data_IF_447372340699
#
_entry.id   IF_447372340699
#
_cell.length_a   1.000
_cell.length_b   1.000
_cell.length_c   1.000
_cell.angle_alpha   90.00
_cell.angle_beta   90.00
_cell.angle_gamma   90.00
#
_symmetry.space_group_name_H-M   'P 1'
#
loop_
_entity.id
_entity.type
_entity.pdbx_description
1 polymer ?
#
# COMPACT_ATOMS: atom_id res chain seq x y z
N UNK A 1 -30.90 22.02 -58.68
CA UNK A 1 -31.53 21.80 -58.30
C UNK A 1 -31.15 21.14 -56.56
N UNK A 2 -30.62 21.85 -55.65
CA UNK A 2 -30.72 21.39 -54.31
C UNK A 2 -30.05 20.32 -53.88
N UNK A 3 -28.95 19.62 -53.49
CA UNK A 3 -28.52 19.98 -51.98
C UNK A 3 -28.72 18.53 -51.40
N UNK A 4 -28.64 17.58 -50.20
CA UNK A 4 -27.87 17.59 -49.29
C UNK A 4 -27.13 16.77 -49.06
N UNK A 5 -25.80 16.82 -47.86
CA UNK A 5 -24.92 15.73 -47.64
C UNK A 5 -25.49 15.35 -46.48
N UNK A 6 -25.44 13.73 -46.29
CA UNK A 6 -25.27 13.40 -45.10
C UNK A 6 -24.06 12.31 -44.58
N UNK A 7 -23.01 13.45 -43.85
CA UNK A 7 -21.56 12.52 -43.58
C UNK A 7 -22.21 12.22 -42.22
N UNK A 8 -22.29 10.73 -41.88
CA UNK A 8 -22.57 9.32 -40.78
C UNK A 8 -21.11 9.78 -40.13
N UNK A 9 -20.99 10.71 -39.44
CA UNK A 9 -19.65 10.30 -37.80
C UNK A 9 -20.13 9.20 -37.26
N UNK A 10 -19.40 8.16 -37.71
CA UNK A 10 -19.36 7.01 -36.49
C UNK A 10 -18.31 7.49 -35.22
N UNK A 11 -19.76 7.87 -34.10
CA UNK A 11 -18.99 8.23 -33.13
C UNK A 11 -18.35 6.85 -32.16
N UNK A 12 -16.95 7.05 -31.94
CA UNK A 12 -16.27 6.30 -31.06
C UNK A 12 -16.29 6.35 -29.62
N UNK A 13 -17.43 5.58 -29.33
CA UNK A 13 -17.83 5.19 -28.08
C UNK A 13 -16.00 4.79 -27.30
N UNK A 14 -15.26 5.85 -26.67
CA UNK A 14 -14.52 5.45 -25.66
C UNK A 14 -14.98 5.02 -24.53
N UNK A 15 -14.66 4.14 -23.58
CA UNK A 15 -15.18 3.83 -22.40
C UNK A 15 -14.16 4.11 -21.72
N UNK A 16 -14.11 5.24 -21.40
CA UNK A 16 -13.36 6.04 -20.00
C UNK A 16 -13.72 5.14 -18.57
N UNK A 17 -13.17 3.94 -18.10
CA UNK A 17 -13.66 3.79 -16.91
C UNK A 17 -12.67 4.38 -16.03
N UNK A 18 -13.66 4.99 -14.95
CA UNK A 18 -13.13 5.38 -14.29
C UNK A 18 -12.36 4.79 -13.09
N UNK A 19 -11.13 4.32 -13.43
CA UNK A 19 -10.00 3.38 -12.85
C UNK A 19 -8.63 3.79 -12.54
N UNK A 20 -8.31 4.95 -11.94
CA UNK A 20 -6.78 5.20 -11.46
C UNK A 20 -6.05 5.91 -12.15
N UNK A 21 -5.88 6.57 -13.20
CA UNK A 21 -4.71 7.72 -13.07
C UNK A 21 -4.02 8.40 -11.71
N UNK A 22 -3.30 7.80 -11.12
CA UNK A 22 -2.58 8.39 -10.20
C UNK A 22 -0.73 8.53 -10.94
N UNK A 23 -0.58 9.39 -11.45
CA UNK A 23 -0.34 10.78 -11.00
C UNK A 23 0.91 10.82 -10.44
N UNK A 24 1.85 11.90 -11.22
CA UNK A 24 3.09 12.28 -11.12
C UNK A 24 4.31 11.35 -11.20
N UNK A 25 5.90 11.75 -11.66
CA UNK A 25 6.59 10.85 -11.63
C UNK A 25 6.76 10.92 -10.13
N UNK A 26 6.19 9.81 -9.48
CA UNK A 26 5.78 9.38 -8.11
C UNK A 26 7.28 8.69 -7.58
N UNK A 27 7.59 9.76 -6.28
CA UNK A 27 8.19 9.57 -5.13
C UNK A 27 7.97 7.63 -4.82
N UNK A 28 8.58 6.94 -5.01
CA UNK A 28 8.78 5.45 -4.43
C UNK A 28 8.21 5.70 -3.52
N UNK A 29 7.56 4.62 -2.98
CA UNK A 29 6.47 3.88 -1.81
C UNK A 29 7.76 3.65 -0.96
N UNK A 30 7.83 4.21 0.83
CA UNK A 30 8.57 3.79 1.58
C UNK A 30 8.29 2.61 2.20
N UNK A 31 7.24 1.89 2.05
CA UNK A 31 6.70 0.67 2.35
C UNK A 31 5.99 -0.28 1.57
N UNK A 32 5.94 -1.36 1.37
CA UNK A 32 5.22 -2.04 0.30
C UNK A 32 4.30 -3.05 1.02
N UNK A 33 3.20 -3.39 0.65
CA UNK A 33 2.50 -3.87 1.67
C UNK A 33 2.07 -5.68 0.53
N UNK A 34 2.20 -6.44 0.67
CA UNK A 34 2.56 -7.87 -0.03
C UNK A 34 1.68 -8.62 0.44
N UNK A 35 0.32 -8.99 -0.71
CA UNK A 35 -1.05 -9.60 0.44
C UNK A 35 -0.54 -11.55 -0.14
N UNK A 36 0.30 -11.87 0.02
CA UNK A 36 0.69 -13.11 0.23
C UNK A 36 0.31 -14.01 1.45
N UNK A 37 0.37 -15.45 1.21
CA UNK A 37 0.22 -15.99 2.58
C UNK A 37 1.93 -16.70 3.20
N UNK A 38 2.71 -15.70 3.99
CA UNK A 38 1.80 -14.79 5.32
C UNK A 38 1.90 -13.60 4.48
N UNK A 39 0.89 -12.30 5.05
CA UNK A 39 1.22 -11.31 4.78
C UNK A 39 2.41 -10.74 5.02
N UNK A 40 3.05 -9.51 4.20
CA UNK A 40 4.54 -9.33 4.74
C UNK A 40 4.18 -7.54 4.28
N UNK A 41 5.29 -6.70 5.20
CA UNK A 41 5.76 -5.37 5.02
C UNK A 41 6.98 -5.17 4.61
N UNK A 42 7.71 -4.92 3.07
CA UNK A 42 8.24 -4.57 2.81
C UNK A 42 9.39 -3.50 2.66
N UNK A 43 10.28 -2.85 3.51
CA UNK A 43 10.69 -1.31 3.78
C UNK A 43 11.37 -0.68 2.13
N UNK A 44 11.50 -0.04 1.75
CA UNK A 44 12.14 0.48 0.66
C UNK A 44 13.86 0.46 1.23
N UNK A 45 14.39 0.93 0.54
CA UNK A 45 16.26 0.55 0.81
C UNK A 45 16.72 1.70 1.56
N UNK A 46 17.37 1.18 2.63
CA UNK A 46 17.43 2.70 3.68
C UNK A 46 16.25 3.06 4.49
N UNK A 47 14.92 2.35 4.61
CA UNK A 47 14.20 2.73 5.37
C UNK A 47 13.94 1.53 6.64
N UNK A 48 13.79 2.06 7.44
CA UNK A 48 13.51 1.55 9.04
C UNK A 48 11.89 1.03 9.55
N UNK A 49 11.45 0.01 9.29
CA UNK A 49 10.18 -0.10 10.00
C UNK A 49 10.40 -0.33 11.25
N UNK A 50 9.35 0.52 12.15
CA UNK A 50 9.86 0.33 14.19
C UNK A 50 9.13 -0.46 14.63
N UNK A 51 9.52 -1.55 15.22
CA UNK A 51 9.34 -2.72 16.22
C UNK A 51 8.69 -2.05 17.40
N UNK A 52 9.41 -0.76 18.28
CA UNK A 52 7.93 -0.90 19.12
C UNK A 52 6.89 -0.15 18.87
N UNK A 53 7.13 0.18 17.73
CA UNK A 53 5.19 0.52 17.56
C UNK A 53 4.84 -0.82 16.39
N UNK A 54 4.27 -1.53 16.74
CA UNK A 54 4.38 -2.67 15.83
C UNK A 54 3.11 -2.59 14.77
N UNK A 55 3.20 -2.30 13.44
CA UNK A 55 2.10 -2.27 12.43
C UNK A 55 0.86 -2.51 12.76
N UNK A 56 0.04 -2.21 12.01
CA UNK A 56 -1.70 -2.68 12.48
C UNK A 56 -2.19 -2.22 11.29
N UNK A 57 -2.90 -3.48 10.65
CA UNK A 57 -3.85 -3.53 9.81
C UNK A 57 -5.27 -3.40 10.71
N UNK A 58 -6.21 -2.66 10.55
CA UNK A 58 -7.69 -2.53 10.99
C UNK A 58 -8.41 -2.86 9.36
N UNK A 59 -8.60 -3.79 9.85
CA UNK A 59 -9.84 -4.55 9.08
C UNK A 59 -11.34 -3.95 9.06
N UNK A 60 -11.89 -3.82 8.07
CA UNK A 60 -13.31 -3.27 7.93
C UNK A 60 -14.68 -3.79 8.81
N UNK A 61 -13.85 -4.93 9.12
CA UNK A 61 -14.65 -5.65 10.30
C UNK A 61 -14.39 -5.76 11.60
N UNK A 62 -13.74 -4.51 11.99
CA UNK A 62 -13.10 -4.48 12.92
C UNK A 62 -11.71 -5.61 13.69
N UNK A 63 -11.35 -6.66 13.27
CA UNK A 63 -10.50 -7.25 13.89
C UNK A 63 -8.66 -6.90 13.54
N UNK A 64 -7.98 -6.26 13.98
CA UNK A 64 -6.75 -6.00 13.69
C UNK A 64 -5.62 -7.18 13.95
N UNK A 65 -4.64 -7.20 12.36
CA UNK A 65 -3.52 -8.28 12.18
C UNK A 65 -2.43 -6.91 12.83
N UNK A 66 -1.79 -7.70 13.48
CA UNK A 66 -0.08 -6.93 13.87
C UNK A 66 1.00 -7.66 13.51
N UNK A 67 1.70 -6.89 12.68
CA UNK A 67 2.73 -7.26 12.03
C UNK A 67 3.70 -7.98 12.99
N UNK A 68 4.92 -8.61 12.90
CA UNK A 68 5.83 -9.56 13.49
C UNK A 68 6.54 -10.02 13.21
N UNK A 69 8.10 -9.67 13.66
CA UNK A 69 8.85 -10.95 13.23
C UNK A 69 10.28 -10.56 14.37
N UNK A 70 10.70 -12.27 14.39
CA UNK A 70 11.74 -12.30 15.81
C UNK A 70 13.05 -11.69 15.60
N UNK A 71 13.45 -11.06 14.44
CA UNK A 71 14.27 -10.26 13.56
C UNK A 71 14.42 -8.93 14.28
N UNK A 72 15.14 -8.70 15.00
CA UNK A 72 15.02 -7.29 15.49
C UNK A 72 16.50 -6.60 15.28
N UNK A 73 16.54 -5.46 15.37
CA UNK A 73 18.07 -5.23 15.71
C UNK A 73 18.64 -5.16 16.87
N UNK A 74 20.02 -4.69 17.17
CA UNK A 74 19.85 -5.19 18.51
C UNK A 74 20.03 -4.37 19.51
N UNK A 75 19.41 -2.53 19.21
CA UNK A 75 18.58 -1.72 20.17
C UNK A 75 17.18 -2.21 20.45
N UNK A 76 16.43 -3.45 19.79
CA UNK A 76 15.21 -4.20 19.65
C UNK A 76 14.28 -2.55 18.90
N UNK A 77 14.89 -1.70 18.12
CA UNK A 77 13.92 -0.62 17.93
C UNK A 77 13.50 -1.16 16.78
N UNK A 78 13.94 -1.60 15.83
CA UNK A 78 13.27 -1.69 13.97
C UNK A 78 13.35 -3.98 13.48
N UNK A 79 12.80 -3.62 13.08
CA UNK A 79 12.41 -4.67 11.99
C UNK A 79 13.79 -5.43 11.52
N UNK A 80 14.61 -6.18 11.18
CA UNK A 80 15.76 -6.38 11.06
C UNK A 80 15.43 -7.78 9.58
N UNK A 81 14.17 -8.16 9.30
CA UNK A 81 13.50 -8.60 8.46
C UNK A 81 11.65 -8.49 8.65
N UNK A 82 11.34 -8.42 7.07
CA UNK A 82 10.00 -8.08 6.90
C UNK A 82 9.16 -8.62 7.78
N UNK A 83 8.31 -7.85 8.38
CA UNK A 83 7.19 -8.35 9.40
C UNK A 83 6.59 -8.99 9.05
N UNK A 84 5.67 -9.79 9.43
CA UNK A 84 4.58 -11.06 8.72
C UNK A 84 3.52 -10.80 9.35
N UNK A 85 2.18 -11.08 8.96
CA UNK A 85 1.08 -11.15 9.64
C UNK A 85 0.16 -12.66 8.89
N UNK A 86 -0.10 -13.24 10.13
CA UNK A 86 -1.17 -14.38 9.29
C UNK A 86 -2.16 -13.67 8.27
N UNK A 87 -2.57 -14.68 6.96
CA UNK A 87 -3.46 -14.21 5.93
C UNK A 87 -4.86 -14.33 6.08
N UNK A 88 -5.78 -13.66 6.59
CA UNK A 88 -6.71 -14.11 6.81
C UNK A 88 -7.68 -14.53 5.54
N UNK A 89 -8.88 -15.63 5.48
CA UNK A 89 -9.65 -16.26 4.61
C UNK A 89 -10.22 -15.18 3.76
N UNK A 90 -11.09 -15.14 2.48
CA UNK A 90 -11.51 -14.32 1.58
C UNK A 90 -11.19 -12.87 1.29
N UNK A 91 -11.44 -12.00 0.41
CA UNK A 91 -11.39 -10.98 0.39
C UNK A 91 -11.46 -9.44 1.38
N UNK A 92 -10.67 -9.01 1.46
CA UNK A 92 -10.42 -8.36 2.64
C UNK A 92 -9.73 -6.65 2.05
N UNK A 93 -10.31 -5.69 3.30
CA UNK A 93 -10.26 -4.22 2.88
C UNK A 93 -9.55 -3.95 4.64
N UNK A 94 -9.02 -3.18 4.39
CA UNK A 94 -8.50 -2.34 5.69
C UNK A 94 -7.72 -1.00 5.37
N UNK A 95 -7.22 -0.56 6.89
CA UNK A 95 -6.10 0.96 6.45
C UNK A 95 -5.15 -0.26 7.48
N UNK A 96 -3.65 -0.03 6.84
CA UNK A 96 -2.23 -0.03 7.16
C UNK A 96 -2.22 1.43 8.02
N UNK A 97 -1.51 0.97 9.49
CA UNK A 97 -1.08 2.06 9.78
C UNK A 97 0.38 1.52 10.55
N UNK A 98 1.86 2.08 9.94
CA UNK A 98 2.80 1.64 9.93
C UNK A 98 3.87 2.50 10.22
N UNK A 99 4.75 2.71 11.34
CA UNK A 99 5.97 3.61 11.14
C UNK A 99 7.16 3.37 11.04
N UNK A 100 7.69 4.60 10.57
CA UNK A 100 9.40 4.36 9.23
C UNK A 100 9.61 5.35 9.78
N UNK A 101 11.25 4.97 9.57
CA UNK A 101 12.26 5.71 9.56
C UNK A 101 13.78 5.59 9.02
N UNK A 102 13.21 6.31 7.81
CA UNK A 102 14.45 6.63 6.26
C UNK A 102 15.69 7.08 6.76
N UNK A 103 16.41 6.42 6.50
CA UNK A 103 18.13 6.55 6.93
C UNK A 103 18.54 7.95 6.78
N UNK A 104 19.25 8.94 7.68
CA UNK A 104 19.63 10.44 8.48
C UNK A 104 18.46 10.73 8.44
N UNK A 105 17.15 10.73 8.43
CA UNK A 105 16.07 11.41 9.48
C UNK A 105 16.00 11.31 10.72
N UNK A 106 16.13 11.97 11.84
CA UNK A 106 16.17 12.00 13.32
C UNK A 106 14.51 11.68 13.75
N UNK A 107 13.56 12.19 13.18
CA UNK A 107 11.85 11.39 13.17
C UNK A 107 11.28 10.32 12.34
N UNK A 108 11.03 9.64 12.88
CA UNK A 108 10.41 8.70 12.37
C UNK A 108 9.15 8.90 11.60
N UNK A 109 8.28 8.81 10.69
CA UNK A 109 7.07 8.84 10.08
C UNK A 109 5.84 7.90 10.22
N UNK A 110 4.72 8.22 10.80
CA UNK A 110 3.95 7.26 10.69
C UNK A 110 3.13 7.55 8.84
N UNK A 111 2.87 6.05 8.56
CA UNK A 111 2.34 5.95 7.13
C UNK A 111 0.78 5.63 7.24
N UNK A 112 -0.04 6.01 6.99
CA UNK A 112 -1.52 5.02 6.68
C UNK A 112 -1.86 5.26 5.48
N UNK A 113 -2.47 4.09 5.75
CA UNK A 113 -2.38 3.14 3.67
C UNK A 113 -3.88 2.54 3.72
N UNK A 114 -4.67 2.82 2.62
CA UNK A 114 -5.95 1.84 2.69
C UNK A 114 -5.46 0.32 1.97
N UNK A 115 -5.45 -0.47 1.89
CA UNK A 115 -5.36 -2.16 1.37
C UNK A 115 -6.34 -2.56 1.14
N UNK A 116 -6.12 -3.68 0.25
CA UNK A 116 -7.48 -4.38 -0.04
C UNK A 116 -6.64 -5.58 -0.78
N UNK A 117 -7.20 -6.86 -0.90
CA UNK A 117 -6.99 -7.99 -1.75
C UNK A 117 -7.51 -9.51 -1.13
#
# INVERSE_FOLDING_TARGET
>A
MRLIAALLLVATAACQGPGGRAGGAGRAPLVVFEAGPPLRLMAAPGVRINARLKPALELDGGMVLRFDSPYLTADSAYFAAPPTAALPSGPRRGTLRVSVCPSGERLCRSLEMTVAW
#
